data_IF_694739586434
#
_entry.id   IF_694739586434
#
_cell.length_a   1.000
_cell.length_b   1.000
_cell.length_c   1.000
_cell.angle_alpha   90.00
_cell.angle_beta   90.00
_cell.angle_gamma   90.00
#
_symmetry.space_group_name_H-M   'P 1'
#
loop_
_entity.id
_entity.type
_entity.pdbx_description
1 polymer ?
#
# COMPACT_ATOMS: atom_id res chain seq x y z
N UNK A 1 -25.41 5.94 -21.34
CA UNK A 1 -25.37 4.62 -20.70
C UNK A 1 -24.10 4.06 -21.71
N UNK A 2 -23.08 4.67 -20.46
CA UNK A 2 -21.67 3.90 -21.05
C UNK A 2 -21.22 2.77 -20.81
N UNK A 3 -21.18 1.96 -21.73
CA UNK A 3 -20.84 0.54 -21.75
C UNK A 3 -19.69 0.19 -21.20
N UNK A 4 -19.60 -0.52 -19.93
CA UNK A 4 -18.33 -0.67 -19.49
C UNK A 4 -17.30 -1.59 -20.60
N UNK A 5 -16.72 -0.73 -20.58
CA UNK A 5 -15.46 -0.81 -22.31
C UNK A 5 -14.81 -1.90 -21.43
N UNK A 6 -14.36 -3.21 -22.25
CA UNK A 6 -13.60 -4.32 -22.39
C UNK A 6 -11.93 -3.80 -21.89
N UNK A 7 -11.53 -3.70 -20.75
CA UNK A 7 -10.21 -3.24 -20.59
C UNK A 7 -8.75 -3.42 -21.46
N UNK A 8 -8.08 -2.75 -22.29
CA UNK A 8 -7.25 -3.11 -23.21
C UNK A 8 -6.62 -3.98 -22.54
N UNK A 9 -5.30 -4.90 -23.18
CA UNK A 9 -4.13 -5.53 -22.37
C UNK A 9 -3.25 -4.80 -22.52
N UNK A 10 -3.18 -3.48 -22.40
CA UNK A 10 -2.21 -2.27 -21.73
C UNK A 10 -2.95 -1.82 -20.66
N UNK A 11 -4.21 -1.58 -20.60
CA UNK A 11 -5.17 -1.34 -18.81
C UNK A 11 -4.92 -2.13 -18.02
N UNK A 12 -5.15 -3.51 -18.55
CA UNK A 12 -4.82 -4.61 -17.36
C UNK A 12 -3.50 -4.59 -17.13
N UNK A 13 -2.80 -4.61 -17.67
CA UNK A 13 -1.29 -4.53 -17.01
C UNK A 13 -1.00 -3.51 -16.45
N UNK A 14 -0.93 -2.53 -17.01
CA UNK A 14 -1.24 -0.63 -15.75
C UNK A 14 -1.78 -1.29 -14.81
N UNK A 15 -3.29 -2.23 -14.88
CA UNK A 15 -3.48 -1.88 -12.98
C UNK A 15 -2.81 -3.36 -12.15
N UNK A 16 -2.32 -4.24 -13.20
CA UNK A 16 -1.59 -5.18 -12.11
C UNK A 16 -0.03 -4.67 -11.60
N UNK A 17 0.28 -3.89 -12.63
CA UNK A 17 1.38 -2.90 -12.28
C UNK A 17 1.27 -2.18 -10.89
N UNK A 18 0.30 -0.85 -10.96
CA UNK A 18 -0.49 -0.72 -9.89
C UNK A 18 -0.70 -0.95 -8.59
N UNK A 19 -1.05 -1.77 -9.09
CA UNK A 19 -1.55 -3.11 -7.70
C UNK A 19 -0.22 -3.64 -6.94
N UNK A 20 0.97 -4.34 -7.67
CA UNK A 20 1.74 -4.37 -7.71
C UNK A 20 2.65 -3.49 -6.05
N UNK A 21 2.79 -2.61 -7.07
CA UNK A 21 3.25 -1.22 -6.40
C UNK A 21 2.72 -0.96 -4.58
N UNK A 22 1.14 -1.00 -4.95
CA UNK A 22 0.99 -0.94 -3.92
C UNK A 22 0.62 -1.67 -2.71
N UNK A 23 0.54 -2.94 -2.81
CA UNK A 23 0.72 -4.51 -1.88
C UNK A 23 2.34 -4.37 -1.74
N UNK A 24 3.12 -3.75 -2.65
CA UNK A 24 4.70 -4.09 -1.85
C UNK A 24 4.85 -3.09 -0.78
N UNK A 25 4.37 -1.49 -1.60
CA UNK A 25 4.74 -0.31 -0.53
C UNK A 25 4.24 -0.53 1.06
N UNK A 26 2.60 -1.43 0.99
CA UNK A 26 1.84 -1.78 2.31
C UNK A 26 2.87 -2.70 2.95
N UNK A 27 3.12 -3.95 2.19
CA UNK A 27 3.88 -4.89 3.16
C UNK A 27 5.11 -4.52 3.88
N UNK A 28 6.13 -3.75 3.10
CA UNK A 28 7.02 -2.52 3.46
C UNK A 28 6.44 -2.59 4.88
N UNK A 29 5.44 -1.34 4.58
CA UNK A 29 5.03 -0.43 5.90
C UNK A 29 5.02 -0.73 6.96
N UNK A 30 3.91 -1.99 6.85
CA UNK A 30 2.87 -2.89 7.50
C UNK A 30 3.65 -3.76 8.50
N UNK A 31 4.55 -4.32 7.58
CA UNK A 31 5.31 -5.57 7.95
C UNK A 31 7.17 -5.39 8.95
N UNK A 32 7.60 -4.02 8.75
CA UNK A 32 8.42 -3.05 9.68
C UNK A 32 7.61 -2.41 10.93
N UNK A 33 6.65 -1.73 10.80
CA UNK A 33 6.36 -1.63 11.61
C UNK A 33 5.72 -2.40 12.81
N UNK A 34 4.91 -3.65 12.25
CA UNK A 34 4.84 -4.91 13.00
C UNK A 34 6.14 -5.42 14.08
N UNK A 35 7.16 -5.35 12.79
CA UNK A 35 8.23 -6.31 13.65
C UNK A 35 9.19 -4.98 15.01
N UNK A 36 8.73 -3.62 14.75
CA UNK A 36 9.37 -3.04 16.04
C UNK A 36 8.21 -2.65 16.97
N UNK A 37 6.99 -3.30 16.60
CA UNK A 37 5.82 -2.66 17.72
C UNK A 37 4.98 -3.87 18.71
N UNK A 38 4.80 -5.07 17.71
CA UNK A 38 3.89 -6.19 17.79
C UNK A 38 4.87 -7.40 17.64
N UNK A 39 6.05 -7.67 17.35
CA UNK A 39 6.64 -8.94 17.57
C UNK A 39 6.77 -9.36 18.64
N UNK A 40 6.67 -10.42 18.66
CA UNK A 40 6.95 -11.85 19.82
C UNK A 40 8.75 -11.95 20.03
N UNK A 41 9.16 -11.25 19.53
CA UNK A 41 11.02 -11.30 19.44
C UNK A 41 11.32 -12.86 19.06
N UNK A 42 10.69 -13.73 18.00
CA UNK A 42 11.12 -14.96 17.79
C UNK A 42 11.30 -15.00 16.66
N UNK A 43 12.50 -15.96 16.31
CA UNK A 43 13.37 -15.65 15.32
C UNK A 43 12.02 -16.13 14.10
N UNK A 44 11.02 -17.11 14.35
CA UNK A 44 9.89 -17.86 13.28
C UNK A 44 9.38 -16.85 12.68
N UNK A 45 8.73 -15.49 14.24
CA UNK A 45 8.02 -14.35 13.24
C UNK A 45 8.89 -13.69 12.59
N UNK A 46 10.03 -13.57 12.95
CA UNK A 46 10.77 -12.39 12.12
C UNK A 46 11.45 -12.62 11.02
N UNK A 47 11.75 -14.01 10.55
CA UNK A 47 11.92 -14.54 9.50
C UNK A 47 10.59 -13.99 8.48
N UNK A 48 9.35 -15.09 9.11
CA UNK A 48 7.96 -15.15 8.27
C UNK A 48 7.29 -13.30 7.75
N UNK A 49 8.18 -12.13 8.87
CA UNK A 49 7.55 -11.04 8.67
C UNK A 49 8.86 -10.17 7.61
N UNK A 50 10.25 -11.07 7.56
CA UNK A 50 11.28 -10.58 6.63
C UNK A 50 10.99 -11.04 4.80
N UNK A 51 11.09 -12.32 4.89
CA UNK A 51 9.75 -13.01 3.99
C UNK A 51 8.78 -11.89 3.33
N UNK A 52 8.09 -11.55 3.79
CA UNK A 52 6.80 -11.08 3.57
C UNK A 52 7.29 -9.23 3.31
N UNK A 53 7.84 -8.78 3.72
CA UNK A 53 8.19 -7.80 3.65
C UNK A 53 9.37 -7.54 2.20
N UNK A 54 10.45 -8.73 1.95
CA UNK A 54 11.42 -8.99 1.06
C UNK A 54 10.00 -9.92 -0.60
N UNK A 55 9.12 -10.22 -0.07
CA UNK A 55 8.38 -10.84 -1.22
C UNK A 55 7.36 -9.87 -1.88
N UNK A 56 6.96 -8.68 -1.02
CA UNK A 56 6.28 -7.67 -1.60
C UNK A 56 7.08 -6.23 -2.15
N UNK A 57 8.59 -6.15 -1.40
CA UNK A 57 9.92 -5.26 -2.25
C UNK A 57 9.82 -5.87 -3.55
N UNK A 58 9.96 -7.48 -3.54
CA UNK A 58 10.31 -7.92 -4.99
C UNK A 58 8.62 -7.63 -5.81
N UNK A 59 8.19 -7.84 -5.75
CA UNK A 59 6.48 -7.98 -6.59
C UNK A 59 6.32 -6.28 -6.51
N UNK A 60 6.66 -5.18 -5.82
CA UNK A 60 7.06 -3.60 -6.26
C UNK A 60 7.48 -3.47 -7.06
N UNK A 61 8.85 -3.98 -6.86
CA UNK A 61 9.95 -3.73 -8.20
C UNK A 61 9.60 -3.68 -9.54
N UNK A 62 9.26 -5.20 -9.86
CA UNK A 62 8.51 -5.85 -10.64
C UNK A 62 7.28 -5.10 -11.46
N UNK A 63 6.83 -5.02 -10.86
CA UNK A 63 5.16 -3.83 -11.20
C UNK A 63 6.26 -2.18 -11.35
N UNK A 64 6.37 -1.62 -10.47
CA UNK A 64 7.28 -0.66 -11.19
C UNK A 64 8.04 -0.91 -12.58
N UNK A 65 8.87 -1.41 -12.68
CA UNK A 65 9.61 -1.82 -14.17
C UNK A 65 8.55 -2.26 -15.17
N UNK A 66 8.07 -3.00 -14.64
CA UNK A 66 6.81 -3.20 -16.10
C UNK A 66 5.50 -2.47 -16.29
N UNK A 67 5.45 -1.49 -14.77
CA UNK A 67 4.64 -0.33 -15.14
C UNK A 67 5.12 0.78 -16.51
N UNK A 68 7.00 0.65 -15.98
CA UNK A 68 7.21 1.61 -17.18
C UNK A 68 7.08 1.12 -18.53
N UNK A 69 7.63 -0.45 -18.71
CA UNK A 69 7.41 -0.81 -20.32
C UNK A 69 6.17 -0.87 -20.56
N UNK A 70 5.24 -1.06 -19.62
CA UNK A 70 3.50 -0.51 -20.37
C UNK A 70 3.15 0.64 -20.89
N UNK A 71 3.45 1.62 -20.41
CA UNK A 71 3.70 2.91 -20.95
C UNK A 71 4.24 3.35 -21.75
N UNK A 72 5.55 2.73 -21.95
CA UNK A 72 6.21 2.81 -23.09
C UNK A 72 5.52 2.00 -24.58
N UNK A 73 5.14 0.88 -24.42
CA UNK A 73 4.19 0.35 -25.26
C UNK A 73 3.26 0.79 -25.34
N UNK A 74 2.12 1.14 -24.61
CA UNK A 74 0.93 1.75 -24.66
C UNK A 74 1.34 3.40 -26.15
N UNK A 75 2.23 3.56 -25.80
CA UNK A 75 2.68 5.08 -26.25
C UNK A 75 2.95 5.02 -27.46
N UNK A 76 3.70 3.80 -28.05
CA UNK A 76 4.09 3.12 -29.46
C UNK A 76 3.26 2.54 -29.70
N UNK A 77 2.48 1.90 -29.37
CA UNK A 77 1.00 1.15 -30.22
C UNK A 77 1.63 0.13 -31.68
N UNK A 78 2.45 -0.35 -31.19
CA UNK A 78 2.94 -1.66 -32.23
C UNK A 78 3.03 -2.55 -31.73
N UNK A 79 1.90 -3.15 -30.52
CA UNK A 79 1.30 -4.38 -29.86
C UNK A 79 2.47 -4.52 -28.25
N UNK A 80 2.62 -5.38 -27.83
CA UNK A 80 3.31 -6.03 -26.88
C UNK A 80 5.13 -5.74 -27.16
N UNK A 81 5.59 -5.57 -28.21
CA UNK A 81 6.65 -5.76 -28.37
C UNK A 81 7.29 -4.38 -28.53
N UNK A 82 6.24 -3.45 -28.56
CA UNK A 82 6.95 -1.72 -28.29
C UNK A 82 7.08 -1.35 -27.08
N UNK A 83 6.76 -2.14 -25.91
CA UNK A 83 7.47 -2.32 -24.74
C UNK A 83 9.03 -1.72 -24.80
N UNK A 84 9.96 -2.51 -25.43
CA UNK A 84 10.97 -2.44 -25.44
C UNK A 84 11.70 -1.51 -26.51
N UNK A 85 10.85 -0.60 -27.32
CA UNK A 85 11.76 0.56 -27.76
C UNK A 85 12.15 1.39 -26.63
N UNK A 86 13.74 1.36 -27.66
CA UNK A 86 14.98 1.53 -26.85
C UNK A 86 14.68 3.38 -27.20
N UNK A 87 13.89 3.71 -27.97
CA UNK A 87 14.12 5.34 -28.18
C UNK A 87 12.83 6.08 -27.31
N UNK A 88 11.58 5.15 -27.28
CA UNK A 88 10.64 5.90 -26.60
C UNK A 88 11.08 5.73 -25.02
N UNK A 89 11.96 4.91 -24.89
CA UNK A 89 12.13 4.19 -23.29
C UNK A 89 12.92 5.94 -22.52
N UNK A 90 14.22 6.05 -23.72
CA UNK A 90 14.98 7.31 -23.59
C UNK A 90 14.12 8.73 -23.08
N UNK A 91 12.87 8.37 -24.44
CA UNK A 91 12.59 10.18 -23.88
C UNK A 91 11.37 10.05 -22.73
N UNK A 92 11.00 8.80 -22.44
CA UNK A 92 10.13 8.58 -20.93
C UNK A 92 11.31 8.78 -19.84
N UNK A 93 12.09 8.90 -19.87
CA UNK A 93 12.69 8.34 -18.57
C UNK A 93 13.15 10.14 -18.46
N UNK A 94 13.68 10.77 -18.98
CA UNK A 94 13.45 12.48 -19.11
C UNK A 94 12.42 13.41 -18.69
N UNK A 95 11.39 12.50 -18.52
CA UNK A 95 9.87 12.40 -17.83
C UNK A 95 9.84 12.77 -16.29
N UNK A 96 8.76 13.39 -15.74
CA UNK A 96 8.38 13.13 -14.52
C UNK A 96 7.71 11.22 -14.33
N UNK A 97 8.21 10.52 -15.50
CA UNK A 97 7.41 9.04 -15.07
C UNK A 97 8.83 8.33 -14.60
N UNK A 98 10.24 8.61 -15.57
CA UNK A 98 11.33 8.60 -15.23
C UNK A 98 11.54 8.73 -13.57
N UNK A 99 11.68 9.94 -13.44
CA UNK A 99 11.46 9.61 -11.75
C UNK A 99 10.76 9.21 -10.97
N UNK A 100 9.45 9.04 -11.41
CA UNK A 100 9.00 7.92 -10.05
C UNK A 100 9.29 6.80 -10.41
N UNK A 101 9.41 6.05 -11.46
CA UNK A 101 9.81 4.90 -11.56
C UNK A 101 11.61 4.33 -11.16
N UNK A 102 12.38 5.69 -11.40
CA UNK A 102 13.30 5.53 -10.36
C UNK A 102 13.63 5.60 -9.41
N UNK A 103 12.53 6.19 -8.74
CA UNK A 103 12.17 6.10 -7.01
C UNK A 103 11.49 5.27 -6.38
N UNK A 104 10.53 4.59 -7.13
CA UNK A 104 10.21 3.10 -6.86
C UNK A 104 11.11 2.19 -7.07
N UNK A 105 11.96 1.86 -8.10
CA UNK A 105 12.48 1.09 -7.89
C UNK A 105 14.08 1.07 -6.98
N UNK A 106 14.47 2.08 -6.53
CA UNK A 106 15.47 2.46 -5.39
C UNK A 106 15.07 2.14 -4.11
N UNK A 107 13.59 2.46 -3.63
CA UNK A 107 12.62 2.42 -3.09
C UNK A 107 12.29 0.56 -2.61
N UNK A 108 11.85 0.17 -3.53
CA UNK A 108 11.83 -1.50 -3.71
C UNK A 108 13.16 -1.61 -3.43
N UNK A 109 14.22 -1.75 -4.74
CA UNK A 109 15.43 -2.42 -4.20
C UNK A 109 16.02 -2.65 -3.08
N UNK A 110 16.10 -1.17 -2.43
CA UNK A 110 16.53 -1.16 -0.91
C UNK A 110 16.08 -1.89 0.26
N UNK A 111 14.58 -1.88 0.03
CA UNK A 111 13.93 -2.88 1.17
C UNK A 111 13.72 -4.21 0.75
N UNK A 112 14.50 -4.68 -0.83
CA UNK A 112 14.52 -5.93 -0.75
C UNK A 112 16.34 -6.33 -0.22
N UNK A 113 16.92 -5.62 0.00
CA UNK A 113 18.62 -5.56 0.23
C UNK A 113 18.45 -5.99 0.94
N UNK A 114 17.35 -4.86 2.06
CA UNK A 114 17.51 -5.01 3.42
C UNK A 114 16.79 -5.99 4.10
N UNK A 115 16.25 -6.67 3.60
CA UNK A 115 15.24 -7.84 4.17
C UNK A 115 15.98 -9.14 3.87
N UNK A 116 16.52 -9.64 2.33
CA UNK A 116 17.66 -10.29 2.56
C UNK A 116 19.14 -10.34 3.36
N UNK A 117 19.45 -9.20 3.60
CA UNK A 117 20.58 -8.99 4.21
C UNK A 117 20.47 -9.63 5.93
N UNK A 118 19.03 -8.78 6.02
CA UNK A 118 18.77 -9.14 7.57
C UNK A 118 18.73 -10.64 7.81
N UNK A 119 17.51 -11.29 6.84
CA UNK A 119 17.65 -12.47 6.57
C UNK A 119 18.84 -13.45 7.17
N UNK A 120 19.81 -13.32 6.30
CA UNK A 120 21.01 -14.05 6.31
C UNK A 120 21.18 -13.75 7.65
N UNK A 121 21.86 -12.37 8.24
CA UNK A 121 22.65 -11.94 9.45
C UNK A 121 21.52 -12.66 10.74
N UNK A 122 20.45 -12.87 10.36
CA UNK A 122 19.44 -13.34 11.59
C UNK A 122 19.84 -15.10 11.63
N UNK A 123 20.02 -15.83 10.51
CA UNK A 123 20.31 -17.05 10.91
C UNK A 123 21.47 -17.22 11.61
N UNK A 124 22.55 -16.32 11.37
CA UNK A 124 23.70 -16.51 11.98
C UNK A 124 23.73 -15.95 13.54
N UNK A 125 22.84 -15.69 13.78
CA UNK A 125 22.93 -15.28 15.38
C UNK A 125 22.69 -16.12 16.10
N UNK A 126 23.37 -16.84 17.09
CA UNK A 126 23.03 -17.49 18.37
C UNK A 126 22.45 -17.29 19.09
N UNK A 127 21.75 -15.87 19.52
CA UNK A 127 20.37 -15.58 20.55
C UNK A 127 19.63 -14.89 19.54
N UNK A 128 18.22 -14.80 19.86
CA UNK A 128 17.14 -13.92 19.18
C UNK A 128 17.31 -12.62 19.26
N UNK A 129 16.80 -11.72 18.44
CA UNK A 129 17.10 -10.29 18.04
C UNK A 129 16.68 -9.61 19.36
N UNK A 130 17.36 -8.25 19.72
CA UNK A 130 17.17 -7.84 20.71
C UNK A 130 16.34 -6.47 20.14
N UNK A 131 15.70 -5.64 21.02
CA UNK A 131 14.39 -4.83 21.08
C UNK A 131 15.41 -3.37 19.93
N UNK A 132 15.93 -3.14 20.41
CA UNK A 132 16.91 -2.22 19.30
C UNK A 132 17.54 -2.69 17.97
N UNK A 133 17.28 -3.80 17.82
CA UNK A 133 17.43 -4.60 16.41
C UNK A 133 16.56 -4.12 16.07
N UNK A 134 15.34 -4.53 15.79
CA UNK A 134 14.04 -3.99 15.08
C UNK A 134 13.98 -2.53 15.16
N UNK A 135 14.60 -1.55 16.15
CA UNK A 135 14.18 -0.27 15.36
C UNK A 135 15.45 -0.24 14.17
N UNK A 136 16.45 -0.17 14.41
CA UNK A 136 17.56 -0.06 13.25
C UNK A 136 17.03 -0.41 11.94
N UNK A 137 16.67 -1.83 11.81
CA UNK A 137 15.55 -2.62 10.68
C UNK A 137 14.18 -1.32 9.99
N UNK A 138 13.71 -0.53 11.20
CA UNK A 138 12.70 -0.18 10.98
C UNK A 138 13.11 1.18 10.25
N UNK A 139 14.35 2.00 10.86
CA UNK A 139 15.13 3.15 10.00
C UNK A 139 15.70 2.67 8.71
N UNK A 140 15.91 1.41 8.41
CA UNK A 140 16.46 1.22 6.97
C UNK A 140 15.20 1.15 6.01
N UNK A 141 14.53 0.86 6.60
CA UNK A 141 12.89 0.62 5.59
C UNK A 141 12.03 2.11 5.40
N UNK A 142 12.48 3.03 7.13
CA UNK A 142 11.98 4.47 6.16
C UNK A 142 12.38 5.33 5.34
N UNK A 143 14.24 4.43 4.95
CA UNK A 143 14.75 5.18 4.25
C UNK A 143 13.75 5.10 2.85
N UNK A 144 13.94 3.31 2.59
CA UNK A 144 13.01 3.11 1.27
C UNK A 144 11.63 4.05 1.22
N UNK A 145 10.67 3.94 2.19
CA UNK A 145 9.90 4.63 2.15
C UNK A 145 9.50 5.71 1.88
N UNK A 146 10.48 6.42 2.36
CA UNK A 146 10.79 7.91 1.80
C UNK A 146 10.47 8.11 0.39
N UNK A 147 11.33 6.95 -0.21
CA UNK A 147 11.63 7.11 -1.91
C UNK A 147 10.23 7.40 -2.26
N UNK A 148 9.61 5.64 -1.95
CA UNK A 148 8.84 5.09 -2.66
C UNK A 148 6.91 5.91 -1.99
N UNK A 149 6.99 7.19 -1.35
CA UNK A 149 6.14 7.73 -0.39
C UNK A 149 6.30 9.66 -1.52
N UNK A 150 7.30 9.41 -1.77
CA UNK A 150 8.19 10.47 -2.48
C UNK A 150 7.73 10.39 -4.18
N UNK A 151 7.36 9.73 -4.51
CA UNK A 151 7.18 8.94 -6.29
C UNK A 151 5.76 9.51 -6.41
N UNK A 152 5.05 9.30 -5.05
CA UNK A 152 3.52 9.66 -5.67
C UNK A 152 3.23 11.16 -6.25
N UNK A 153 3.89 11.92 -5.22
CA UNK A 153 3.71 13.64 -5.51
C UNK A 153 4.04 13.76 -7.22
N UNK A 154 5.09 13.18 -7.78
CA UNK A 154 5.35 13.34 -9.67
C UNK A 154 4.33 12.29 -9.95
N UNK A 155 3.32 11.76 -9.84
CA UNK A 155 2.12 11.13 -10.18
C UNK A 155 0.78 12.09 -11.05
N UNK A 156 0.47 11.86 -12.73
CA UNK A 156 -0.29 12.26 -12.94
C UNK A 156 -0.65 13.90 -12.57
N UNK A 157 -2.08 14.31 -12.09
CA UNK A 157 -2.74 16.06 -11.94
C UNK A 157 -2.36 15.76 -10.75
N UNK A 158 -1.52 15.06 -9.37
CA UNK A 158 -1.08 15.36 -8.33
C UNK A 158 0.29 16.48 -8.50
N UNK A 159 0.87 15.88 -9.55
CA UNK A 159 2.44 16.65 -9.83
C UNK A 159 1.99 18.08 -9.95
N UNK A 160 1.00 18.56 -10.10
CA UNK A 160 0.54 19.99 -10.57
C UNK A 160 -0.17 20.76 -9.23
N UNK A 161 -0.86 19.83 -8.57
CA UNK A 161 -1.53 20.37 -7.52
C UNK A 161 -0.13 20.90 -6.50
N UNK A 162 -1.67 21.69 -5.58
CA UNK A 162 -0.65 22.05 -4.19
C UNK A 162 0.31 21.44 -3.16
N UNK A 163 1.54 22.42 -2.89
CA UNK A 163 2.27 21.26 -2.25
C UNK A 163 1.69 20.71 -0.94
N UNK A 164 0.99 21.27 -0.07
CA UNK A 164 0.06 20.88 0.53
C UNK A 164 -0.47 19.51 0.19
N UNK A 165 -1.15 19.21 -0.83
CA UNK A 165 -1.98 17.72 -1.80
C UNK A 165 -0.59 16.82 -2.02
N UNK A 166 0.42 17.38 -2.74
CA UNK A 166 1.85 16.52 -2.58
C UNK A 166 2.14 16.13 -1.27
N UNK A 167 2.54 16.37 -0.73
CA UNK A 167 2.72 16.45 1.20
C UNK A 167 1.49 15.34 1.39
N UNK A 168 0.06 15.81 1.26
CA UNK A 168 -0.97 14.78 1.46
C UNK A 168 -1.31 13.55 1.02
N UNK A 169 -0.73 13.72 -0.32
CA UNK A 169 -0.89 12.16 -1.00
C UNK A 169 0.43 11.04 -0.15
N UNK A 170 1.67 11.56 0.04
CA UNK A 170 2.48 10.97 0.57
C UNK A 170 2.59 10.47 2.13
N UNK A 171 1.43 11.42 3.04
CA UNK A 171 1.37 10.86 3.94
C UNK A 171 -0.27 10.02 3.88
N UNK A 172 -1.18 9.97 3.05
CA UNK A 172 -2.25 9.31 2.76
C UNK A 172 -1.51 7.59 2.31
N UNK A 173 -0.74 7.74 1.47
CA UNK A 173 -0.11 6.19 1.02
C UNK A 173 0.59 5.68 2.23
N UNK A 174 0.88 6.14 3.01
CA UNK A 174 2.01 5.55 4.08
C UNK A 174 1.57 5.61 5.17
N UNK A 175 0.16 6.33 5.41
CA UNK A 175 -1.13 5.58 6.18
C UNK A 175 -1.98 4.54 6.09
N UNK A 176 -2.32 4.43 4.80
CA UNK A 176 -2.73 2.88 4.03
C UNK A 176 -1.90 2.65 3.92
N UNK A 177 -0.48 2.20 3.62
CA UNK A 177 0.79 1.51 3.59
C UNK A 177 0.87 0.65 4.85
N UNK A 178 0.92 1.56 6.21
CA UNK A 178 1.04 0.88 7.71
C UNK A 178 -0.63 0.42 8.22
N UNK A 179 -1.59 0.66 7.77
CA UNK A 179 -2.87 0.11 8.13
C UNK A 179 -2.52 -1.14 7.34
N UNK A 180 -3.12 -0.89 6.09
CA UNK A 180 -3.19 -2.11 5.20
C UNK A 180 -2.11 -3.38 5.17
N UNK A 181 -0.64 -3.01 4.98
CA UNK A 181 0.23 -3.66 4.92
C UNK A 181 0.26 -4.70 7.06
N UNK A 182 0.01 -4.32 7.40
CA UNK A 182 -0.20 -4.62 9.14
C UNK A 182 -1.19 -5.96 9.30
N UNK A 183 -2.46 -5.72 9.14
CA UNK A 183 -3.46 -7.25 8.26
C UNK A 183 -2.60 -8.48 8.17
N UNK A 184 -1.46 -9.04 7.62
CA UNK A 184 -0.93 -9.97 7.33
C UNK A 184 -0.18 -10.59 8.64
N UNK A 185 0.69 -9.58 8.96
CA UNK A 185 1.89 -9.65 10.35
C UNK A 185 0.61 -9.98 11.79
N UNK A 186 -0.53 -9.15 11.83
CA UNK A 186 -1.87 -9.43 12.56
C UNK A 186 -2.71 -10.69 12.70
N UNK A 187 -2.29 -11.22 11.38
CA UNK A 187 -3.13 -12.46 11.33
C UNK A 187 -2.29 -13.40 11.74
N UNK A 188 -0.72 -13.31 11.88
CA UNK A 188 -0.53 -14.60 12.32
C UNK A 188 -0.12 -14.28 14.10
N UNK A 189 -0.14 -12.63 14.36
CA UNK A 189 0.11 -12.50 15.56
C UNK A 189 -0.71 -13.11 16.17
N UNK A 190 -2.42 -13.28 15.74
CA UNK A 190 -3.85 -13.67 16.59
C UNK A 190 -3.68 -15.55 16.28
N UNK A 191 -2.20 -15.76 15.90
CA UNK A 191 -2.24 -17.41 15.62
C UNK A 191 -1.51 -17.79 16.83
N UNK A 192 -1.25 -17.29 17.60
CA UNK A 192 0.04 -17.53 18.60
C UNK A 192 -0.55 -18.14 20.09
N UNK A 193 0.06 -19.39 20.37
CA UNK A 193 -0.94 -19.62 21.49
C UNK A 193 -0.80 -19.05 22.52
N UNK A 194 -0.02 -17.79 23.74
CA UNK A 194 0.02 -16.76 24.03
C UNK A 194 -1.17 -15.99 23.79
N UNK A 195 -2.45 -16.20 24.61
CA UNK A 195 -3.57 -15.24 24.12
C UNK A 195 -3.37 -13.90 24.39
N UNK A 196 -3.10 -13.75 25.90
CA UNK A 196 -2.68 -12.54 26.76
C UNK A 196 -1.93 -12.08 26.11
N UNK A 197 -0.79 -12.08 25.36
CA UNK A 197 0.55 -11.45 24.74
C UNK A 197 -0.12 -11.23 23.82
N UNK A 198 -1.28 -11.84 22.84
CA UNK A 198 -2.23 -11.36 21.64
C UNK A 198 -3.05 -10.68 22.33
N UNK A 199 -3.58 -10.70 22.94
CA UNK A 199 -4.57 -9.52 23.52
C UNK A 199 -4.02 -8.36 23.61
N UNK A 200 -2.91 -8.66 24.73
CA UNK A 200 -2.21 -6.82 25.09
C UNK A 200 -1.67 -6.36 24.05
N UNK A 201 -1.36 -6.85 23.01
CA UNK A 201 -0.24 -6.23 21.74
C UNK A 201 -1.73 -5.88 20.19
N UNK A 202 -3.04 -6.51 20.63
CA UNK A 202 -3.77 -6.24 19.74
C UNK A 202 -4.52 -5.20 20.40
N UNK A 203 -4.68 -5.07 21.75
CA UNK A 203 -5.25 -3.77 22.57
C UNK A 203 -4.28 -2.41 21.86
N UNK A 204 -3.04 -2.70 22.04
CA UNK A 204 -1.89 -1.43 21.95
C UNK A 204 -1.58 -0.87 20.40
N UNK A 205 -2.63 -1.70 19.36
CA UNK A 205 -2.47 -1.78 17.91
C UNK A 205 -4.17 -0.65 17.78
N UNK A 206 -5.06 -1.42 18.28
CA UNK A 206 -5.89 -0.58 18.47
C UNK A 206 -6.24 0.99 18.76
N UNK A 207 -5.04 1.28 19.85
CA UNK A 207 -4.32 2.46 20.21
C UNK A 207 -4.18 3.44 19.36
N UNK A 208 -3.04 2.99 18.57
CA UNK A 208 -1.84 3.42 17.59
C UNK A 208 -2.94 3.60 15.90
N UNK A 209 -3.43 2.60 15.72
CA UNK A 209 -4.68 2.74 14.51
C UNK A 209 -5.59 3.96 14.59
N UNK A 210 -5.60 4.26 15.46
CA UNK A 210 -6.32 5.70 15.75
C UNK A 210 -5.79 6.68 14.60
N UNK A 211 -4.47 7.39 15.25
CA UNK A 211 -3.88 7.78 14.52
C UNK A 211 -3.30 7.99 12.91
N UNK A 212 -3.56 6.71 12.68
CA UNK A 212 -3.08 6.23 10.88
C UNK A 212 -4.32 6.41 10.70
N UNK A 213 -5.90 6.36 11.07
CA UNK A 213 -7.03 6.61 10.37
C UNK A 213 -7.29 7.96 10.39
N UNK A 214 -7.08 8.71 11.85
CA UNK A 214 -7.06 10.29 11.31
C UNK A 214 -6.13 10.79 10.20
N UNK A 215 -4.68 10.58 10.31
CA UNK A 215 -3.71 11.01 9.06
C UNK A 215 -4.55 10.54 7.87
N UNK A 216 -5.08 9.29 7.62
CA UNK A 216 -5.59 8.76 5.87
C UNK A 216 -7.11 9.36 5.87
N UNK A 217 -7.64 10.19 6.80
CA UNK A 217 -9.23 10.96 6.50
C UNK A 217 -8.80 12.33 6.25
N UNK A 218 -7.95 12.85 7.42
CA UNK A 218 -7.17 14.40 7.42
C UNK A 218 -6.39 14.81 5.84
N UNK A 219 -5.29 13.87 5.16
CA UNK A 219 -4.96 13.66 3.91
C UNK A 219 -6.21 13.39 2.96
N UNK A 220 -6.91 12.58 2.74
CA UNK A 220 -7.52 12.08 2.08
C UNK A 220 -8.81 13.31 1.69
N UNK A 221 -9.30 13.72 2.56
CA UNK A 221 -10.08 15.40 2.83
C UNK A 221 -9.43 16.17 2.38
N UNK A 222 -8.05 16.72 2.18
CA UNK A 222 -7.23 17.45 1.49
C UNK A 222 -7.25 17.20 -0.02
N UNK A 223 -6.93 16.07 -0.35
CA UNK A 223 -7.29 15.56 -1.94
C UNK A 223 -8.45 15.55 -2.14
N UNK A 224 -9.35 15.11 -1.54
CA UNK A 224 -10.33 15.25 -1.99
C UNK A 224 -10.99 17.06 -2.17
N UNK A 225 -10.77 17.53 -2.07
CA UNK A 225 -11.04 19.22 -1.76
C UNK A 225 -10.31 19.81 -3.10
N UNK A 226 -8.99 19.62 -3.29
CA UNK A 226 -8.27 20.38 -4.03
C UNK A 226 -8.70 19.46 -5.76
N UNK A 227 -9.05 18.24 -5.69
CA UNK A 227 -9.75 17.46 -6.72
C UNK A 227 -11.22 17.33 -7.12
N UNK A 228 -11.92 18.02 -6.63
CA UNK A 228 -13.18 18.53 -7.30
C UNK A 228 -13.48 19.82 -6.91
N UNK A 229 -14.06 20.33 -8.15
CA UNK A 229 -14.01 21.75 -8.35
C UNK A 229 -15.50 22.20 -7.60
N UNK A 230 -16.46 21.14 -8.09
CA UNK A 230 -17.64 21.21 -7.31
C UNK A 230 -18.03 19.92 -6.42
N UNK A 231 -18.96 20.20 -5.71
CA UNK A 231 -19.77 18.95 -4.58
C UNK A 231 -20.73 17.70 -5.57
N UNK A 232 -21.25 19.05 -6.61
CA UNK A 232 -22.31 18.44 -7.54
C UNK A 232 -22.02 17.39 -8.34
N UNK A 233 -20.00 17.46 -9.28
CA UNK A 233 -19.20 16.46 -9.75
C UNK A 233 -19.62 15.26 -9.06
N UNK A 234 -19.47 15.33 -7.61
CA UNK A 234 -19.48 13.78 -7.06
C UNK A 234 -20.64 12.85 -6.84
N UNK A 235 -21.45 13.52 -7.68
CA UNK A 235 -22.84 12.81 -8.38
C UNK A 235 -22.84 12.57 -9.40
N UNK A 236 -22.43 13.39 -10.47
CA UNK A 236 -22.81 13.65 -11.68
C UNK A 236 -22.01 13.42 -12.43
N UNK A 237 -20.51 13.02 -12.30
CA UNK A 237 -19.29 12.92 -12.75
C UNK A 237 -19.16 11.08 -12.68
N UNK A 238 -18.29 10.71 -13.85
CA UNK A 238 -17.69 8.86 -13.64
C UNK A 238 -16.56 8.81 -12.50
N UNK A 239 -16.18 10.04 -12.54
CA UNK A 239 -14.98 10.53 -11.61
C UNK A 239 -15.29 10.54 -10.22
N UNK A 240 -16.42 11.22 -10.21
CA UNK A 240 -17.06 11.52 -9.16
C UNK A 240 -17.41 10.33 -8.18
N UNK A 241 -18.62 9.64 -9.12
CA UNK A 241 -18.89 8.77 -8.34
C UNK A 241 -18.20 7.21 -8.01
N UNK A 242 -16.86 7.90 -9.05
CA UNK A 242 -15.62 6.18 -8.49
C UNK A 242 -15.39 6.46 -7.00
N UNK A 243 -14.91 7.98 -6.75
CA UNK A 243 -14.97 8.44 -5.03
C UNK A 243 -15.91 7.84 -4.04
N UNK A 244 -16.79 8.50 -4.42
CA UNK A 244 -18.53 7.80 -3.98
C UNK A 244 -18.38 6.05 -3.34
N UNK A 245 -17.71 5.54 -4.95
CA UNK A 245 -17.78 4.00 -4.27
C UNK A 245 -16.79 3.82 -3.50
N UNK A 246 -15.30 4.49 -3.61
CA UNK A 246 -14.64 4.19 -2.61
C UNK A 246 -14.66 4.77 -1.16
N UNK A 247 -15.35 5.83 -1.16
CA UNK A 247 -15.93 6.50 0.35
C UNK A 247 -16.50 5.74 0.92
N UNK A 248 -17.49 4.70 0.50
CA UNK A 248 -18.19 3.63 0.98
C UNK A 248 -17.16 2.49 1.38
N UNK A 249 -16.56 1.81 0.62
CA UNK A 249 -16.01 0.73 1.34
C UNK A 249 -15.01 1.28 2.15
N UNK A 250 -14.31 2.86 2.43
CA UNK A 250 -13.80 2.94 3.55
C UNK A 250 -14.69 3.32 4.58
N UNK A 251 -15.58 3.58 4.44
CA UNK A 251 -16.96 3.50 5.56
C UNK A 251 -16.75 1.74 6.10
N UNK A 252 -16.80 1.01 5.20
CA UNK A 252 -17.12 -0.24 5.47
C UNK A 252 -15.97 -1.23 6.29
N UNK A 253 -14.49 -0.77 5.62
CA UNK A 253 -13.55 -1.11 6.51
C UNK A 253 -13.19 -0.81 7.65
N UNK A 254 -13.51 0.55 8.18
CA UNK A 254 -13.83 1.12 9.29
C UNK A 254 -14.73 0.93 10.08
N UNK A 255 -15.64 0.12 9.73
CA UNK A 255 -16.59 -0.49 10.64
C UNK A 255 -16.63 -1.80 11.29
N UNK A 256 -15.63 -2.28 9.82
CA UNK A 256 -15.17 -3.82 10.63
C UNK A 256 -13.89 -3.68 11.23
N UNK A 257 -13.37 -2.36 11.25
CA UNK A 257 -11.85 -2.44 12.11
C UNK A 257 -12.45 -1.71 13.66
N UNK A 258 -13.74 -1.32 13.51
CA UNK A 258 -14.46 -0.54 14.55
C UNK A 258 -14.61 -2.12 15.55
N UNK A 259 -15.42 -2.65 14.63
CA UNK A 259 -15.84 -4.23 15.14
C UNK A 259 -14.61 -4.97 15.62
N UNK A 260 -13.26 -4.94 15.05
CA UNK A 260 -12.71 -5.88 15.60
C UNK A 260 -12.09 -4.84 17.27
N UNK A 261 -11.42 -3.83 16.97
CA UNK A 261 -11.34 -3.13 18.36
C UNK A 261 -12.12 -3.19 19.49
N UNK A 262 -13.40 -3.28 19.17
CA UNK A 262 -14.69 -2.84 20.25
C UNK A 262 -15.02 -4.72 20.42
N UNK A 263 -15.15 -5.59 19.62
CA UNK A 263 -15.70 -6.95 20.22
C UNK A 263 -15.06 -8.20 19.94
N UNK A 264 -13.84 -7.88 18.59
CA UNK A 264 -13.44 -9.41 18.67
C UNK A 264 -11.97 -8.75 20.20
N UNK A 265 -11.25 -8.06 19.82
CA UNK A 265 -9.96 -8.01 20.48
C UNK A 265 -10.86 -8.16 22.00
N UNK A 266 -11.55 -7.67 22.53
CA UNK A 266 -11.71 -8.20 24.10
C UNK A 266 -11.71 -9.51 24.21
N UNK A 267 -12.48 -10.71 23.05
CA UNK A 267 -12.84 -12.09 22.80
C UNK A 267 -11.58 -12.89 23.13
N UNK A 268 -10.41 -12.33 22.55
CA UNK A 268 -9.02 -12.94 22.45
C UNK A 268 -8.68 -13.93 23.08
N UNK A 269 -8.97 -14.12 24.42
CA UNK A 269 -8.81 -14.67 25.06
C UNK A 269 -8.70 -16.31 25.30
N UNK A 270 -9.69 -16.88 24.15
CA UNK A 270 -10.08 -17.90 23.43
C UNK A 270 -9.92 -18.39 22.22
N UNK A 271 -9.54 -19.78 21.53
CA UNK A 271 -9.00 -19.98 20.36
C UNK A 271 -10.33 -19.83 19.38
N UNK A 272 -10.86 -19.72 19.84
CA UNK A 272 -12.35 -19.32 19.18
C UNK A 272 -12.30 -17.67 19.02
N UNK A 273 -12.57 -16.89 19.71
CA UNK A 273 -11.91 -15.59 19.47
C UNK A 273 -10.88 -15.00 18.57
N UNK A 274 -10.09 -15.78 18.87
CA UNK A 274 -8.68 -16.21 17.96
C UNK A 274 -8.87 -16.17 16.38
N UNK A 275 -9.67 -17.09 16.30
CA UNK A 275 -10.49 -17.51 14.96
C UNK A 275 -11.32 -16.49 14.09
N UNK A 276 -12.21 -16.00 15.05
CA UNK A 276 -13.15 -15.01 14.59
C UNK A 276 -12.18 -13.93 14.20
N UNK A 277 -11.25 -13.02 15.04
CA UNK A 277 -10.28 -12.07 14.99
C UNK A 277 -9.19 -12.32 13.35
N UNK A 278 -8.55 -13.95 13.27
CA UNK A 278 -8.30 -13.81 12.08
C UNK A 278 -9.13 -13.94 10.58
N UNK A 279 -10.76 -14.37 11.03
CA UNK A 279 -11.67 -14.16 10.00
C UNK A 279 -12.09 -12.89 9.44
N UNK A 280 -12.18 -11.93 10.61
CA UNK A 280 -12.63 -10.42 10.10
C UNK A 280 -11.54 -9.62 9.76
N UNK A 281 -9.70 -10.12 9.78
CA UNK A 281 -8.87 -9.87 9.20
C UNK A 281 -8.39 -10.26 7.83
N UNK A 282 -9.31 -11.60 7.44
CA UNK A 282 -9.05 -11.81 5.91
C UNK A 282 -10.22 -10.44 5.90
N UNK A 283 -11.40 -10.29 5.97
CA UNK A 283 -12.38 -9.75 5.36
C UNK A 283 -12.08 -8.34 5.68
N UNK A 284 -11.07 -7.44 6.29
CA UNK A 284 -10.82 -5.96 6.22
C UNK A 284 -9.63 -6.25 4.78
N UNK A 285 -8.93 -7.36 4.98
CA UNK A 285 -8.02 -7.63 3.93
C UNK A 285 -8.56 -7.33 2.58
N UNK A 286 -9.93 -8.31 2.13
CA UNK A 286 -10.57 -8.33 0.97
C UNK A 286 -10.95 -6.77 0.62
N UNK A 287 -11.56 -6.51 1.94
CA UNK A 287 -12.02 -4.95 1.28
C UNK A 287 -10.79 -3.83 1.01
N UNK A 288 -9.83 -3.79 1.90
CA UNK A 288 -8.97 -3.22 1.35
C UNK A 288 -8.22 -3.39 -0.31
N UNK A 289 -8.43 -4.81 -0.46
CA UNK A 289 -8.17 -5.13 -2.04
C UNK A 289 -8.85 -4.74 -3.00
N UNK A 290 -10.46 -4.40 -2.46
CA UNK A 290 -11.47 -3.48 -3.71
C UNK A 290 -10.84 -2.61 -3.50
N UNK A 291 -10.80 -1.52 -2.27
CA UNK A 291 -10.29 -0.24 -2.01
C UNK A 291 -9.43 -0.26 -3.33
N UNK A 292 -8.57 -1.14 -3.16
CA UNK A 292 -7.00 -1.03 -4.27
C UNK A 292 -7.69 -1.13 -5.57
N UNK A 293 -8.48 -2.21 -5.81
CA UNK A 293 -8.96 -2.25 -7.39
C UNK A 293 -9.48 -1.13 -7.91
N UNK A 294 -10.73 -0.59 -7.18
CA UNK A 294 -11.43 0.25 -7.53
C UNK A 294 -10.29 1.64 -8.01
N UNK A 295 -9.44 1.81 -7.27
CA UNK A 295 -8.27 3.20 -7.05
C UNK A 295 -7.71 2.86 -8.50
N UNK A 296 -7.03 1.82 -8.07
CA UNK A 296 -5.80 1.39 -9.84
C UNK A 296 -7.14 1.33 -10.83
N UNK A 297 -8.34 0.79 -10.99
CA UNK A 297 -9.01 0.93 -12.25
C UNK A 297 -9.47 2.57 -12.83
N UNK A 298 -10.12 3.10 -11.51
CA UNK A 298 -10.22 4.47 -11.93
C UNK A 298 -8.95 5.45 -12.66
N UNK A 299 -7.94 5.20 -11.63
CA UNK A 299 -6.69 5.87 -12.21
C UNK A 299 -5.90 5.20 -13.50
N UNK A 300 -6.30 4.54 -14.12
CA UNK A 300 -6.11 4.02 -15.37
C UNK A 300 -6.88 4.23 -16.49
N UNK A 301 -8.12 3.81 -16.37
CA UNK A 301 -9.01 3.65 -17.69
C UNK A 301 -10.17 5.13 -17.73
N UNK A 302 -10.17 5.78 -16.54
CA UNK A 302 -10.95 7.07 -16.46
C UNK A 302 -10.15 8.31 -16.44
N UNK A 303 -9.12 8.45 -15.63
CA UNK A 303 -8.84 9.25 -15.85
C UNK A 303 -9.15 10.74 -15.14
N UNK A 304 -9.10 11.93 -14.37
CA UNK A 304 -9.67 13.33 -14.83
C UNK A 304 -10.06 13.53 -15.97
N UNK A 305 -11.36 13.97 -16.13
CA UNK A 305 -11.93 14.60 -17.37
C UNK A 305 -10.92 15.72 -17.52
N UNK A 306 -10.16 16.02 -18.89
CA UNK A 306 -9.69 17.09 -19.24
C UNK A 306 -10.74 18.11 -19.53
N UNK A 307 -10.47 19.22 -18.78
CA UNK A 307 -12.04 19.85 -19.43
C UNK A 307 -10.89 20.77 -19.43
N UNK A 308 -11.00 21.01 -20.94
CA UNK A 308 -9.87 21.60 -22.02
C UNK A 308 -10.44 23.15 -21.75
N UNK A 309 -9.65 23.86 -20.91
CA UNK A 309 -9.54 25.56 -20.26
C UNK A 309 -9.11 26.37 -21.35
#
# INVERSE_FOLDING_TARGET
>A
MDTFLIPSSWEILNLICKLSVYLGLASIAGGSLFLVLYSDGSRKTTNAILIYCGLGAFLGFQGAGLGFLSQVGQINDQGLTGMFDLSMSRMLLDTKLGDVTLYRLLGFGLAFLVSIFVFFRIQRLKRPPIPIFYRRLFTGYCFALMGLALSFRLVGHVSVLSTVSQFAIAIHVLAFGFWIGILVPLYFLAGLSDTNFVQLKLRSFGRHVILVILLLMGAGGVLLWELLDSWTELFNTAYGQSIVVKLFLVILIMAIAAFNKFRLVPKLNSLQGAAEFRQSVVIEGTVALLILLVTAYFSTIIGPMQMDH
#
